data_IF_570227330195
#
_entry.id   IF_570227330195
#
_cell.length_a   1.000
_cell.length_b   1.000
_cell.length_c   1.000
_cell.angle_alpha   90.00
_cell.angle_beta   90.00
_cell.angle_gamma   90.00
#
_symmetry.space_group_name_H-M   'P 1'
#
loop_
_entity.id
_entity.type
_entity.pdbx_description
1 polymer ?
#
# COMPACT_ATOMS: atom_id res chain seq x y z
N UNK A 1 -8.01 -21.66 25.85
CA UNK A 1 -8.39 -22.04 24.78
C UNK A 1 -9.27 -21.21 23.96
N UNK A 2 -9.55 -21.64 22.05
CA UNK A 2 -9.59 -20.83 21.25
C UNK A 2 -11.22 -20.71 20.69
N UNK A 3 -11.91 -19.46 20.31
CA UNK A 3 -13.25 -19.72 20.05
C UNK A 3 -14.37 -20.06 21.30
N UNK A 4 -14.19 -19.10 22.41
CA UNK A 4 -14.69 -18.90 23.18
C UNK A 4 -15.28 -17.58 22.87
N UNK A 5 -17.09 -17.94 23.45
CA UNK A 5 -18.07 -16.89 23.22
C UNK A 5 -17.76 -15.96 24.53
N UNK A 6 -17.51 -16.68 25.60
CA UNK A 6 -17.57 -16.60 26.77
C UNK A 6 -16.00 -16.41 27.76
N UNK A 7 -15.33 -15.43 28.12
CA UNK A 7 -14.03 -15.37 28.96
C UNK A 7 -14.11 -14.95 30.63
N UNK A 8 -13.22 -16.00 30.85
CA UNK A 8 -12.83 -15.44 32.22
C UNK A 8 -12.67 -14.16 32.70
N UNK A 9 -13.14 -13.22 33.78
CA UNK A 9 -13.19 -11.73 34.25
C UNK A 9 -11.42 -11.65 33.80
N UNK A 10 -10.47 -12.16 34.32
CA UNK A 10 -8.98 -11.85 34.23
C UNK A 10 -8.83 -11.21 32.34
N UNK A 11 -9.52 -11.80 31.50
CA UNK A 11 -9.47 -11.63 30.29
C UNK A 11 -10.27 -10.51 29.47
N UNK A 12 -10.82 -9.91 30.53
CA UNK A 12 -11.78 -8.34 30.13
C UNK A 12 -10.69 -7.36 29.62
N UNK A 13 -9.64 -7.28 30.49
CA UNK A 13 -8.91 -5.78 29.63
C UNK A 13 -7.78 -6.43 28.53
N UNK A 14 -7.47 -7.32 27.99
CA UNK A 14 -6.52 -7.05 26.58
C UNK A 14 -7.74 -8.13 26.01
N UNK A 15 -9.13 -8.54 26.49
CA UNK A 15 -10.42 -8.33 24.76
C UNK A 15 -10.89 -6.81 24.35
N UNK A 16 -11.33 -6.14 25.86
CA UNK A 16 -10.98 -4.86 25.54
C UNK A 16 -9.89 -3.83 24.49
N UNK A 17 -8.81 -3.88 25.31
CA UNK A 17 -7.72 -3.36 23.78
C UNK A 17 -7.78 -3.61 22.71
N UNK A 18 -7.89 -5.46 22.51
CA UNK A 18 -7.82 -6.39 21.02
C UNK A 18 -9.30 -5.44 20.32
N UNK A 19 -10.14 -5.64 20.57
CA UNK A 19 -11.93 -4.88 20.14
C UNK A 19 -11.35 -3.53 19.84
N UNK A 20 -11.05 -2.53 20.39
CA UNK A 20 -10.58 -1.45 20.06
C UNK A 20 -9.34 -1.41 18.87
N UNK A 21 -8.61 -2.38 18.76
CA UNK A 21 -7.44 -2.17 17.81
C UNK A 21 -8.18 -2.79 16.55
N UNK A 22 -9.18 -3.40 16.86
CA UNK A 22 -10.40 -3.66 15.40
C UNK A 22 -10.97 -2.41 15.05
N UNK A 23 -11.23 -2.05 15.59
CA UNK A 23 -11.88 -0.69 15.57
C UNK A 23 -11.25 0.21 14.68
N UNK A 24 -10.59 0.44 14.96
CA UNK A 24 -9.06 1.12 14.62
C UNK A 24 -8.72 0.77 13.16
N UNK A 25 -8.50 -0.55 13.35
CA UNK A 25 -7.90 -1.14 11.76
C UNK A 25 -9.43 -0.65 10.51
N UNK A 26 -10.38 -1.16 10.56
CA UNK A 26 -11.70 -0.71 10.41
C UNK A 26 -11.84 0.99 9.55
N UNK A 27 -11.39 1.79 10.41
CA UNK A 27 -11.10 3.10 10.06
C UNK A 27 -10.07 3.35 8.90
N UNK A 28 -8.84 2.49 9.26
CA UNK A 28 -7.66 2.84 8.45
C UNK A 28 -8.09 1.85 7.21
N UNK A 29 -8.65 1.39 6.98
CA UNK A 29 -8.87 0.35 5.69
C UNK A 29 -10.40 1.78 4.80
N UNK A 30 -10.97 2.20 5.34
CA UNK A 30 -11.82 3.55 5.09
C UNK A 30 -11.00 5.05 4.74
N UNK A 31 -9.90 5.10 5.31
CA UNK A 31 -9.07 6.10 4.83
C UNK A 31 -8.11 5.87 3.74
N UNK A 32 -7.72 4.66 4.13
CA UNK A 32 -6.98 4.18 2.47
C UNK A 32 -7.78 4.02 1.55
N UNK A 33 -9.09 3.45 1.08
CA UNK A 33 -9.82 3.38 -0.29
C UNK A 33 -10.19 5.15 -0.09
N UNK A 34 -10.47 5.93 0.48
CA UNK A 34 -10.75 7.52 0.47
C UNK A 34 -8.94 8.39 -0.30
N UNK A 35 -7.71 7.34 0.34
CA UNK A 35 -6.65 8.16 -0.45
C UNK A 35 -6.35 8.24 -1.58
N UNK A 36 -6.90 6.45 -2.21
CA UNK A 36 -6.76 6.01 -3.32
C UNK A 36 -7.96 6.85 -4.36
N UNK A 37 -8.99 7.41 -3.85
CA UNK A 37 -10.19 7.54 -4.43
C UNK A 37 -9.32 9.15 -4.74
N UNK A 38 -9.23 10.12 -3.80
CA UNK A 38 -8.57 11.44 -4.18
C UNK A 38 -7.59 11.80 -5.14
N UNK A 39 -6.47 10.13 -4.84
CA UNK A 39 -4.97 10.07 -5.95
C UNK A 39 -5.43 9.96 -7.43
N UNK A 40 -6.92 9.70 -7.61
CA UNK A 40 -7.04 9.32 -9.01
C UNK A 40 -8.03 10.54 -9.47
N UNK A 41 -8.67 10.99 -8.58
CA UNK A 41 -9.64 12.70 -9.20
C UNK A 41 -8.56 14.01 -9.31
N UNK A 42 -7.72 13.84 -8.59
CA UNK A 42 -7.20 15.03 -8.42
C UNK A 42 -5.55 14.93 -9.75
N UNK A 43 -5.00 14.18 -9.90
CA UNK A 43 -4.34 13.43 -11.36
C UNK A 43 -2.80 14.32 -10.95
N UNK A 44 -2.04 14.48 -9.86
CA UNK A 44 -1.34 15.34 -9.44
C UNK A 44 0.19 14.73 -10.44
N UNK A 45 1.02 15.33 -10.94
CA UNK A 45 1.54 15.57 -12.03
C UNK A 45 3.19 15.32 -11.31
N UNK A 46 4.17 14.32 -11.22
CA UNK A 46 5.41 13.55 -10.84
C UNK A 46 6.45 14.77 -11.36
N UNK A 47 6.97 15.36 -10.26
CA UNK A 47 7.92 16.68 -10.53
C UNK A 47 9.42 16.06 -10.52
N UNK A 48 9.86 14.83 -9.92
CA UNK A 48 10.84 14.25 -9.78
C UNK A 48 10.98 12.53 -9.34
N UNK A 49 11.77 12.15 -10.70
CA UNK A 49 11.97 10.59 -10.90
C UNK A 49 12.63 10.30 -9.38
N UNK A 50 12.58 9.55 -9.01
CA UNK A 50 13.93 8.53 -8.38
C UNK A 50 14.84 8.00 -8.94
N UNK A 51 15.81 8.27 -8.74
CA UNK A 51 17.30 8.12 -9.86
C UNK A 51 17.40 6.53 -9.03
N UNK A 52 17.01 5.41 -9.66
CA UNK A 52 17.15 3.79 -9.71
C UNK A 52 17.64 3.28 -10.51
N UNK A 53 18.38 2.66 -10.19
CA UNK A 53 19.09 1.72 -11.80
C UNK A 53 18.42 0.71 -12.39
N UNK A 54 17.13 -0.03 -11.99
CA UNK A 54 15.98 -0.58 -12.41
C UNK A 54 15.35 -0.11 -13.41
N UNK A 55 14.61 -0.61 -14.58
CA UNK A 55 14.20 -0.32 -15.73
C UNK A 55 13.26 0.71 -15.43
N UNK A 56 12.28 -0.15 -14.91
CA UNK A 56 10.67 0.71 -14.47
C UNK A 56 10.70 1.98 -14.43
N UNK A 57 11.68 2.42 -13.29
CA UNK A 57 12.11 3.70 -12.75
C UNK A 57 12.61 4.88 -14.36
N UNK A 58 13.00 4.16 -15.13
CA UNK A 58 13.99 5.00 -16.51
C UNK A 58 12.48 5.60 -17.52
N UNK A 59 11.61 4.75 -17.00
CA UNK A 59 10.62 5.03 -18.51
C UNK A 59 9.74 5.92 -17.88
N UNK A 60 8.53 6.08 -18.87
CA UNK A 60 7.85 6.81 -18.43
C UNK A 60 6.49 7.11 -17.71
N UNK A 61 5.86 7.53 -16.32
CA UNK A 61 4.80 7.38 -15.80
C UNK A 61 3.52 8.22 -16.49
N UNK A 62 2.56 7.54 -17.11
CA UNK A 62 2.75 6.19 -17.36
C UNK A 62 3.52 6.06 -18.54
N UNK A 63 3.45 3.88 -18.51
CA UNK A 63 4.41 3.63 -19.26
C UNK A 63 3.93 3.87 -20.87
N UNK A 64 4.70 4.42 -21.82
CA UNK A 64 4.03 3.57 -23.11
C UNK A 64 3.82 2.26 -23.29
N UNK A 65 2.81 2.03 -24.64
CA UNK A 65 1.89 0.75 -25.08
C UNK A 65 3.62 -0.07 -25.08
N UNK A 66 4.42 0.92 -26.42
CA UNK A 66 5.39 0.06 -27.08
C UNK A 66 6.56 0.77 -26.27
N UNK A 67 7.14 0.27 -25.20
CA UNK A 67 8.07 0.86 -24.57
C UNK A 67 9.51 0.81 -24.53
N UNK A 68 9.47 -0.73 -25.30
CA UNK A 68 11.04 -1.88 -25.28
C UNK A 68 10.86 -2.12 -26.74
N UNK A 69 11.16 -1.07 -27.71
CA UNK A 69 11.71 -0.69 -29.02
C UNK A 69 12.76 -1.60 -29.26
N UNK A 70 14.04 -1.18 -28.30
CA UNK A 70 15.10 -2.18 -28.78
C UNK A 70 15.42 -2.44 -26.98
N UNK A 71 16.53 -3.73 -26.95
CA UNK A 71 17.28 -4.47 -26.27
C UNK A 71 18.28 -3.52 -25.34
N UNK A 72 17.54 -3.66 -24.09
CA UNK A 72 18.52 -2.83 -23.35
C UNK A 72 19.79 -3.71 -22.21
N UNK A 73 20.84 -2.96 -23.30
CA UNK A 73 21.88 -3.41 -23.27
C UNK A 73 22.43 -3.36 -21.18
N UNK A 74 22.52 -4.48 -20.85
CA UNK A 74 23.12 -4.84 -19.57
C UNK A 74 24.20 -5.29 -19.63
N UNK A 75 25.78 -4.35 -19.51
CA UNK A 75 26.90 -4.44 -18.80
C UNK A 75 26.92 -5.29 -17.32
N UNK A 76 27.06 -6.39 -17.24
CA UNK A 76 27.36 -7.18 -16.64
C UNK A 76 29.06 -6.83 -16.21
N UNK A 77 29.41 -6.28 -15.65
CA UNK A 77 31.20 -6.37 -14.90
C UNK A 77 31.20 -7.50 -14.22
#
# INVERSE_FOLDING_TARGET
PRRYIIFSEFMIFWNNISSFGSMSTIIFILIFIYLILEMIISKRKIIFLIKCNNNEWKLNQPIILHSFLEQNFLFTK
#
